data_IF_107065807402
#
_entry.id   IF_107065807402
#
_cell.length_a   1.000
_cell.length_b   1.000
_cell.length_c   1.000
_cell.angle_alpha   90.00
_cell.angle_beta   90.00
_cell.angle_gamma   90.00
#
_symmetry.space_group_name_H-M   'P 1'
#
loop_
_entity.id
_entity.type
_entity.pdbx_description
1 polymer ?
#
# COMPACT_ATOMS: atom_id res chain seq x y z
N UNK A 1 6.68 2.31 -25.96
CA UNK A 1 8.01 2.18 -25.18
C UNK A 1 8.23 1.07 -23.73
N UNK A 2 9.08 0.43 -23.61
CA UNK A 2 9.21 -0.65 -23.00
C UNK A 2 9.94 0.04 -21.30
N UNK A 3 9.63 0.93 -21.12
CA UNK A 3 10.25 1.41 -19.91
C UNK A 3 9.23 0.97 -18.77
N UNK A 4 8.13 1.24 -18.54
CA UNK A 4 6.56 0.13 -17.27
C UNK A 4 7.10 -0.94 -17.42
N UNK A 5 7.10 -1.86 -18.38
CA UNK A 5 6.98 -3.62 -18.39
C UNK A 5 8.32 -3.79 -18.16
N UNK A 6 9.40 -2.67 -18.10
CA UNK A 6 11.59 -2.68 -17.67
C UNK A 6 11.08 -2.57 -16.08
N UNK A 7 10.64 -1.40 -16.03
CA UNK A 7 10.44 -1.70 -14.40
C UNK A 7 9.83 -2.54 -13.31
N UNK A 8 8.76 -3.07 -13.95
CA UNK A 8 7.94 -4.29 -13.36
C UNK A 8 8.93 -5.36 -13.07
N UNK A 9 9.73 -5.72 -14.25
CA UNK A 9 10.51 -6.71 -14.11
C UNK A 9 11.54 -6.30 -13.86
N UNK A 10 12.27 -5.72 -13.63
CA UNK A 10 13.33 -5.04 -12.76
C UNK A 10 13.21 -5.66 -11.42
N UNK A 11 11.90 -4.59 -10.72
CA UNK A 11 11.39 -4.66 -9.51
C UNK A 11 11.05 -5.95 -8.90
N UNK A 12 10.94 -7.41 -10.05
CA UNK A 12 10.49 -8.74 -9.13
C UNK A 12 11.68 -9.34 -9.30
N UNK A 13 12.62 -9.40 -10.68
CA UNK A 13 14.23 -10.25 -10.34
C UNK A 13 14.66 -9.40 -9.06
N UNK A 14 15.09 -8.38 -9.02
CA UNK A 14 15.83 -7.76 -7.87
C UNK A 14 15.02 -8.33 -6.05
N UNK A 15 13.53 -8.41 -6.22
CA UNK A 15 12.61 -9.09 -5.01
C UNK A 15 13.48 -10.61 -4.78
N UNK A 16 13.39 -10.92 -6.25
CA UNK A 16 13.18 -12.98 -6.08
C UNK A 16 14.59 -12.92 -5.67
N UNK A 17 16.06 -12.07 -6.11
CA UNK A 17 17.38 -12.28 -5.31
C UNK A 17 17.67 -11.40 -4.10
N UNK A 18 17.18 -10.71 -3.61
CA UNK A 18 16.96 -9.73 -2.33
C UNK A 18 16.87 -10.93 -1.55
N UNK A 19 15.14 -11.18 -1.85
CA UNK A 19 14.37 -12.19 -0.62
C UNK A 19 14.10 -13.84 -1.36
N UNK A 20 15.13 -14.21 -1.04
CA UNK A 20 15.26 -15.73 -1.67
C UNK A 20 14.68 -16.74 -1.23
N UNK A 21 14.33 -16.32 0.61
CA UNK A 21 13.83 -17.25 1.68
C UNK A 21 12.45 -16.70 1.59
N UNK A 22 12.29 -15.64 1.44
CA UNK A 22 10.48 -14.78 1.12
C UNK A 22 9.96 -16.33 0.23
N UNK A 23 8.42 -15.79 1.07
CA UNK A 23 7.31 -16.48 0.05
C UNK A 23 6.76 -16.05 -1.28
N UNK A 24 6.32 -16.67 -2.36
CA UNK A 24 5.89 -16.04 -3.22
C UNK A 24 4.39 -14.90 -2.83
N UNK A 25 4.02 -14.87 -1.67
CA UNK A 25 3.42 -14.04 -1.18
C UNK A 25 3.37 -12.54 -0.55
N UNK A 26 4.73 -13.13 0.13
CA UNK A 26 5.30 -11.80 0.76
C UNK A 26 6.33 -10.90 -0.48
N UNK A 27 6.39 -11.87 -1.46
CA UNK A 27 7.09 -10.85 -2.75
C UNK A 27 5.97 -9.99 -3.62
N UNK A 28 4.76 -11.01 -3.83
CA UNK A 28 3.34 -10.21 -4.05
C UNK A 28 2.94 -9.31 -3.38
N UNK A 29 3.11 -9.10 -1.90
CA UNK A 29 2.80 -7.90 -1.38
C UNK A 29 3.87 -6.77 -1.55
N UNK A 30 5.04 -7.03 -1.35
CA UNK A 30 6.37 -5.97 -1.73
C UNK A 30 5.93 -5.71 -3.38
N UNK A 31 5.78 -6.34 -3.84
CA UNK A 31 5.27 -5.79 -5.64
C UNK A 31 4.83 -4.99 -5.77
N UNK A 32 3.17 -5.35 -5.02
CA UNK A 32 2.27 -4.09 -4.74
C UNK A 32 2.37 -2.83 -3.68
N UNK A 33 3.38 -2.75 -2.76
CA UNK A 33 4.05 -1.72 -2.04
C UNK A 33 4.79 -0.94 -2.80
N UNK A 34 5.30 -1.60 -3.82
CA UNK A 34 6.25 -0.74 -4.55
C UNK A 34 5.79 0.13 -6.22
N UNK A 35 5.01 -0.72 -6.80
CA UNK A 35 4.15 -0.41 -7.58
C UNK A 35 3.37 0.78 -6.93
N UNK A 36 2.67 1.06 -5.62
CA UNK A 36 1.95 1.77 -5.15
C UNK A 36 2.66 2.86 -4.97
N UNK A 37 3.63 2.60 -4.18
CA UNK A 37 4.94 4.03 -4.07
C UNK A 37 5.19 4.88 -4.97
N UNK A 38 5.37 3.83 -6.30
CA UNK A 38 5.83 4.99 -7.37
C UNK A 38 4.41 5.94 -8.33
N UNK A 39 3.26 4.96 -7.99
CA UNK A 39 1.96 5.33 -8.32
C UNK A 39 2.04 6.66 -7.95
N UNK A 40 1.92 6.38 -6.71
CA UNK A 40 1.26 8.13 -5.43
C UNK A 40 2.37 8.92 -5.82
N UNK A 41 3.76 8.46 -6.10
CA UNK A 41 4.75 9.73 -6.64
C UNK A 41 4.26 10.50 -8.45
N UNK A 42 3.49 9.97 -8.96
CA UNK A 42 3.23 10.22 -10.15
C UNK A 42 2.34 10.81 -9.74
N UNK A 43 1.08 11.05 -9.14
CA UNK A 43 0.03 11.86 -8.40
C UNK A 43 0.60 12.78 -7.60
N UNK A 44 1.77 12.89 -7.19
CA UNK A 44 2.05 14.13 -6.32
C UNK A 44 1.74 15.38 -6.86
N UNK A 45 2.01 15.98 -8.01
CA UNK A 45 2.02 16.89 -8.58
C UNK A 45 0.77 17.33 -8.48
N UNK A 46 -0.60 16.46 -9.09
CA UNK A 46 -2.10 16.76 -8.94
C UNK A 46 -2.52 16.71 -7.37
N UNK A 47 -1.73 16.12 -6.67
CA UNK A 47 -2.37 16.56 -5.08
C UNK A 47 -1.92 17.79 -4.74
N UNK A 48 -0.60 17.97 -4.73
CA UNK A 48 -0.20 19.12 -4.26
C UNK A 48 -0.80 20.20 -5.30
N UNK A 49 -1.28 20.46 -6.32
CA UNK A 49 -1.98 21.68 -6.93
C UNK A 49 -3.13 21.78 -6.18
N UNK A 50 -4.19 20.45 -5.69
CA UNK A 50 -5.16 20.46 -5.79
C UNK A 50 -4.87 20.91 -4.43
N UNK A 51 -4.21 20.94 -3.39
CA UNK A 51 -4.04 21.18 -2.34
C UNK A 51 -4.72 19.65 -1.24
N UNK A 52 -4.24 18.61 -1.59
CA UNK A 52 -4.93 17.29 -1.43
C UNK A 52 -6.56 16.91 -1.68
N UNK A 53 -6.67 17.04 -2.11
CA UNK A 53 -8.15 17.27 -2.74
C UNK A 53 -8.44 15.98 -3.84
N UNK A 54 -7.26 15.88 -4.74
CA UNK A 54 -7.43 15.29 -6.20
C UNK A 54 -5.79 14.37 -5.53
N UNK A 55 -5.33 13.22 -6.53
CA UNK A 55 -3.64 13.22 -6.59
C UNK A 55 -3.69 11.92 -4.99
N UNK A 56 -4.94 11.17 -5.11
CA UNK A 56 -4.65 10.25 -3.66
C UNK A 56 -4.63 8.89 -4.66
N UNK A 57 -3.78 7.93 -3.98
CA UNK A 57 -3.74 6.54 -4.32
C UNK A 57 -4.44 5.96 -2.93
N UNK A 58 -5.76 4.77 -3.64
CA UNK A 58 -6.03 4.15 -2.59
C UNK A 58 -5.18 2.58 -2.56
N UNK A 59 -4.95 1.96 -2.06
CA UNK A 59 -4.74 0.85 -1.62
C UNK A 59 -5.75 0.27 -0.07
N UNK A 60 -5.81 -0.91 -0.71
CA UNK A 60 -6.67 -2.30 0.02
C UNK A 60 -5.94 -3.04 1.23
N UNK A 61 -6.09 -3.14 2.70
CA UNK A 61 -5.82 -3.95 2.65
C UNK A 61 -5.75 -5.74 2.55
N UNK A 62 -5.07 -6.44 2.97
CA UNK A 62 -5.15 -7.65 2.46
C UNK A 62 -6.50 -8.40 3.26
N UNK A 63 -7.51 -8.71 2.48
CA UNK A 63 -8.91 -9.56 2.61
C UNK A 63 -8.83 -10.48 3.62
N UNK A 64 -7.66 -11.20 3.77
CA UNK A 64 -6.86 -12.58 4.72
C UNK A 64 -7.58 -11.90 6.20
N UNK A 65 -6.83 -10.54 6.51
CA UNK A 65 -7.24 -10.11 7.48
C UNK A 65 -8.31 -9.63 8.26
N UNK A 66 -9.65 -10.40 7.75
CA UNK A 66 -11.09 -9.79 7.78
C UNK A 66 -11.69 -10.10 9.41
N UNK A 67 -11.41 -11.33 9.99
CA UNK A 67 -11.15 -11.46 11.49
C UNK A 67 -10.04 -10.64 12.33
N UNK A 68 -9.14 -10.11 11.72
CA UNK A 68 -8.04 -9.81 12.53
C UNK A 68 -8.18 -8.53 12.98
N UNK A 69 -8.67 -7.52 13.84
CA UNK A 69 -8.41 -5.86 14.01
C UNK A 69 -6.65 -5.51 13.79
N UNK A 70 -6.11 -5.98 14.88
CA UNK A 70 -4.50 -5.94 15.29
C UNK A 70 -3.83 -5.97 13.26
N UNK A 71 -4.06 -6.98 12.66
CA UNK A 71 -3.38 -7.29 11.21
C UNK A 71 -3.72 -6.08 10.72
N UNK A 72 -4.98 -5.67 10.66
CA UNK A 72 -5.42 -4.84 9.34
C UNK A 72 -4.79 -3.42 9.68
N UNK A 73 -5.08 -3.08 11.56
CA UNK A 73 -4.43 -2.12 11.76
C UNK A 73 -2.58 -2.32 11.79
N UNK A 74 -2.18 -3.13 11.54
CA UNK A 74 -0.63 -3.32 11.54
C UNK A 74 -0.30 -2.93 9.74
N UNK A 75 -0.65 -3.27 8.89
CA UNK A 75 -0.62 -3.73 7.64
C UNK A 75 -0.80 -1.77 7.20
N UNK A 76 -2.29 -1.31 7.50
CA UNK A 76 -2.90 -0.14 7.62
C UNK A 76 -1.70 1.17 8.14
N UNK A 77 -1.01 1.00 8.91
CA UNK A 77 0.41 1.34 9.88
C UNK A 77 1.43 1.00 8.67
N UNK A 78 2.00 0.22 8.48
CA UNK A 78 2.68 -0.38 7.17
C UNK A 78 2.61 0.53 5.93
N UNK A 79 1.47 0.58 5.39
CA UNK A 79 1.13 1.39 4.38
C UNK A 79 1.37 3.11 4.72
N UNK A 80 0.80 3.36 5.69
CA UNK A 80 1.09 4.41 6.11
C UNK A 80 2.34 5.18 5.96
N UNK A 81 3.10 4.27 6.16
CA UNK A 81 5.32 4.72 7.02
C UNK A 81 5.69 4.34 5.51
N UNK A 82 5.55 3.57 4.92
CA UNK A 82 6.11 3.48 3.54
C UNK A 82 5.51 4.29 2.43
N UNK A 83 4.59 4.80 2.56
CA UNK A 83 4.35 5.19 1.11
C UNK A 83 4.13 6.54 1.32
N UNK A 84 3.12 7.39 0.78
CA UNK A 84 3.63 8.30 0.44
C UNK A 84 2.15 9.42 1.16
N UNK A 85 2.44 10.63 1.90
CA UNK A 85 0.97 11.22 2.07
C UNK A 85 0.10 11.15 1.03
N UNK A 86 0.09 11.15 -0.09
CA UNK A 86 -1.45 11.35 -0.95
C UNK A 86 -2.17 9.77 -1.25
N UNK A 87 -1.49 8.36 -0.23
CA UNK A 87 -2.23 7.60 0.14
C UNK A 87 -3.78 7.60 0.84
N UNK A 88 -3.96 6.83 0.85
CA UNK A 88 -5.56 5.70 1.16
C UNK A 88 -5.64 5.16 1.38
N UNK A 89 -5.49 4.12 2.59
CA UNK A 89 -5.51 3.19 2.92
C UNK A 89 -7.60 2.64 3.19
N UNK A 90 -7.68 1.65 2.23
CA UNK A 90 -9.10 1.07 2.36
C UNK A 90 -9.02 -0.13 3.34
N UNK A 91 -10.02 -0.27 3.90
CA UNK A 91 -10.28 -1.26 5.19
C UNK A 91 -11.78 -1.63 5.03
N UNK A 92 -12.28 -3.12 4.78
CA UNK A 92 -13.56 -3.56 4.59
C UNK A 92 -14.41 -2.76 5.99
N UNK A 93 -15.31 -2.78 5.54
CA UNK A 93 -16.86 -2.46 6.70
C UNK A 93 -16.94 -3.53 7.31
N UNK A 94 -16.05 -4.49 7.63
CA UNK A 94 -16.64 -5.15 9.29
C UNK A 94 -16.77 -5.11 10.38
N UNK A 95 -17.10 -5.88 11.10
CA UNK A 95 -16.62 -5.52 12.60
C UNK A 95 -15.12 -5.42 12.91
N UNK A 96 -14.50 -5.97 12.88
CA UNK A 96 -13.45 -5.79 13.09
C UNK A 96 -12.58 -5.15 12.07
N UNK A 97 -12.64 -4.45 10.63
CA UNK A 97 -12.33 -3.55 9.73
C UNK A 97 -12.67 -2.02 10.41
N UNK A 98 -13.76 -1.92 11.06
CA UNK A 98 -14.24 -0.77 11.79
C UNK A 98 -14.05 -0.33 13.46
N UNK A 99 -13.69 -1.49 13.60
CA UNK A 99 -12.37 -1.52 15.01
C UNK A 99 -11.26 -1.04 14.48
N UNK A 100 -10.63 -1.42 13.36
CA UNK A 100 -9.17 -0.87 12.84
C UNK A 100 -9.33 0.85 12.50
N UNK A 101 -10.50 1.11 11.76
CA UNK A 101 -10.60 2.30 11.61
C UNK A 101 -10.23 3.14 12.31
N UNK A 102 -11.31 3.14 13.25
CA UNK A 102 -11.32 3.81 14.90
C UNK A 102 -10.16 3.78 15.22
N UNK A 103 -9.26 2.79 15.80
CA UNK A 103 -7.97 2.91 16.31
C UNK A 103 -7.21 3.83 15.44
N UNK A 104 -6.70 3.27 14.18
CA UNK A 104 -6.09 3.99 12.92
C UNK A 104 -6.23 5.89 12.94
N UNK A 105 -7.73 5.65 13.14
CA UNK A 105 -8.16 7.38 13.28
C UNK A 105 -7.29 7.95 14.24
N UNK A 106 -7.68 7.61 15.40
CA UNK A 106 -7.35 7.81 16.92
C UNK A 106 -5.55 7.90 17.20
N UNK A 107 -4.89 7.26 16.22
CA UNK A 107 -3.85 7.42 16.27
C UNK A 107 -3.22 8.60 15.26
N UNK A 108 -3.75 9.05 14.03
CA UNK A 108 -3.27 9.75 13.26
C UNK A 108 -2.99 9.21 12.25
#
# INVERSE_FOLDING_TARGET
>A
MNGKASLSHICIHSLIEEWHTATEEEISWQIVREISAKAAGLLQSVFEAHKGRNGRLSIQTDPRFYRNTRMILQQAEDFHRIIAPNMIVKIPATRTGISAIKEATYCG
#
